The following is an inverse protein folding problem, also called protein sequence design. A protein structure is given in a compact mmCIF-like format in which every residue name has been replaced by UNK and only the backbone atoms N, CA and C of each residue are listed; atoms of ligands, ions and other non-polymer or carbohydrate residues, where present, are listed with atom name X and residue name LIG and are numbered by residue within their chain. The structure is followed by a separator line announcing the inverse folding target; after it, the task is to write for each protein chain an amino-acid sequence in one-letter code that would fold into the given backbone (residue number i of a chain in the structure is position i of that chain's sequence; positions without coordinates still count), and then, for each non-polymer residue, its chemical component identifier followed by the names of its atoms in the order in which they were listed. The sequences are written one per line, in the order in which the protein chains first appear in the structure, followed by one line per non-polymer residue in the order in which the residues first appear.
data_IF_149469904916
#
_entry.id   IF_149469904916
#
_cell.length_a   1.000
_cell.length_b   1.000
_cell.length_c   1.000
_cell.angle_alpha   90.00
_cell.angle_beta   90.00
_cell.angle_gamma   90.00
#
_symmetry.space_group_name_H-M   'P 1'
#
loop_
_entity.id
_entity.type
_entity.pdbx_description
1 polymer ?
#
# COMPACT_ATOMS: atom_id res chain seq x y z
N UNK A 1 25.31 -18.97 -19.21
CA UNK A 1 24.60 -18.11 -20.20
C UNK A 1 23.59 -17.41 -19.07
N UNK A 2 23.74 -15.91 -18.98
CA UNK A 2 22.86 -15.36 -18.16
C UNK A 2 21.46 -15.36 -18.61
N UNK A 3 20.26 -15.85 -18.08
CA UNK A 3 19.25 -15.92 -19.11
C UNK A 3 18.42 -14.19 -18.92
N UNK A 4 18.94 -13.48 -19.63
CA UNK A 4 17.87 -12.16 -19.60
C UNK A 4 17.03 -12.07 -18.93
N UNK A 5 16.17 -10.94 -17.88
CA UNK A 5 15.59 -10.93 -17.21
C UNK A 5 13.73 -10.68 -18.00
N UNK A 6 13.27 -11.39 -17.53
CA UNK A 6 11.52 -11.55 -18.20
C UNK A 6 11.20 -10.58 -18.09
N UNK A 7 10.66 -10.15 -19.24
CA UNK A 7 9.85 -8.62 -19.63
C UNK A 7 8.64 -8.48 -18.95
N UNK A 8 8.07 -9.42 -18.85
CA UNK A 8 7.08 -9.29 -17.42
C UNK A 8 7.60 -8.63 -16.06
N UNK A 9 8.00 -9.47 -15.47
CA UNK A 9 9.28 -9.40 -14.12
C UNK A 9 9.82 -8.28 -14.07
N UNK A 10 10.54 -7.28 -15.54
CA UNK A 10 11.15 -5.93 -15.71
C UNK A 10 9.74 -5.08 -15.20
N UNK A 11 9.10 -5.15 -16.32
CA UNK A 11 7.77 -4.35 -16.03
C UNK A 11 7.22 -3.95 -14.73
N UNK A 12 6.56 -5.54 -14.11
CA UNK A 12 6.10 -5.01 -12.93
C UNK A 12 7.24 -4.63 -11.56
N UNK A 13 7.80 -5.23 -11.93
CA UNK A 13 9.25 -4.82 -10.54
C UNK A 13 9.56 -3.04 -10.65
N UNK A 14 9.48 -2.29 -12.15
CA UNK A 14 9.72 -1.07 -12.29
C UNK A 14 8.53 -0.34 -11.57
N UNK A 15 7.06 -1.18 -11.73
CA UNK A 15 5.89 -0.27 -11.15
C UNK A 15 6.26 -0.14 -9.81
N UNK A 16 6.35 -1.71 -9.51
CA UNK A 16 6.74 -1.86 -7.70
C UNK A 16 7.61 -0.86 -7.39
N UNK A 17 8.55 -0.73 -7.98
CA UNK A 17 9.65 -0.33 -7.35
C UNK A 17 9.41 1.64 -7.23
N UNK A 18 8.83 2.23 -8.50
CA UNK A 18 8.45 3.45 -8.52
C UNK A 18 7.09 3.30 -6.96
N UNK A 19 6.65 2.52 -6.68
CA UNK A 19 5.32 3.26 -5.92
C UNK A 19 6.04 2.87 -4.47
N UNK A 20 6.65 1.62 -4.01
CA UNK A 20 7.41 1.47 -2.83
C UNK A 20 8.42 2.06 -2.71
N UNK A 21 9.21 2.82 -3.92
CA UNK A 21 10.23 3.56 -3.44
C UNK A 21 9.77 5.02 -3.32
N UNK A 22 8.80 5.38 -4.02
CA UNK A 22 7.80 6.89 -3.47
C UNK A 22 7.29 6.79 -1.88
N UNK A 23 6.55 5.78 -1.50
CA UNK A 23 6.04 5.29 -0.55
C UNK A 23 7.08 5.15 0.77
N UNK A 24 8.23 4.59 0.33
CA UNK A 24 9.44 4.75 1.84
C UNK A 24 9.55 5.97 1.99
N UNK A 25 9.99 6.39 1.06
CA UNK A 25 10.53 7.95 1.33
C UNK A 25 9.58 8.82 1.58
N UNK A 26 8.41 8.86 1.32
CA UNK A 26 7.16 9.53 1.79
C UNK A 26 6.85 9.07 3.22
N UNK A 27 7.23 8.19 3.72
CA UNK A 27 6.74 7.61 4.69
C UNK A 27 8.03 7.93 6.00
N UNK A 28 9.00 7.57 5.78
CA UNK A 28 10.64 8.31 5.93
C UNK A 28 10.42 9.78 6.55
N UNK A 29 10.29 10.36 5.61
CA UNK A 29 10.21 11.65 5.49
C UNK A 29 9.12 12.18 6.07
N UNK A 30 7.67 11.89 6.34
CA UNK A 30 6.85 12.20 6.96
C UNK A 30 7.39 11.64 8.77
N UNK A 31 7.35 10.14 9.19
CA UNK A 31 7.97 9.79 10.09
C UNK A 31 8.96 11.58 10.70
N UNK A 32 10.28 11.69 10.11
CA UNK A 32 10.91 13.06 10.46
C UNK A 32 10.17 14.45 10.72
N UNK A 33 9.56 14.50 10.09
CA UNK A 33 8.60 15.93 9.50
C UNK A 33 7.65 15.99 11.16
N UNK A 34 7.12 14.78 11.72
CA UNK A 34 6.17 14.68 12.42
C UNK A 34 4.71 14.60 12.21
N UNK A 35 3.58 15.06 13.13
CA UNK A 35 2.27 14.67 12.45
C UNK A 35 2.14 16.16 12.37
N UNK A 36 0.80 16.47 11.23
CA UNK A 36 0.17 17.90 10.66
C UNK A 36 0.25 18.32 11.74
N UNK A 37 0.45 19.71 11.23
CA UNK A 37 -0.26 20.55 12.27
C UNK A 37 -1.88 21.00 12.77
N UNK A 38 -2.19 21.33 13.76
CA UNK A 38 -3.24 21.91 13.94
C UNK A 38 -4.18 22.35 13.09
N UNK A 39 -3.39 23.57 12.02
CA UNK A 39 -4.04 24.37 11.01
C UNK A 39 -4.10 23.64 9.92
N UNK A 40 -3.14 22.27 9.83
CA UNK A 40 -3.68 21.66 8.63
C UNK A 40 -4.77 20.49 8.94
N UNK A 41 -4.83 20.07 9.83
CA UNK A 41 -5.92 19.03 10.11
C UNK A 41 -6.90 19.74 10.41
N UNK A 42 -6.85 21.04 10.93
CA UNK A 42 -8.38 21.90 10.43
C UNK A 42 -8.76 22.24 9.19
N UNK A 43 -7.54 22.18 8.25
CA UNK A 43 -8.06 23.08 6.68
C UNK A 43 -8.57 21.19 5.95
N UNK A 44 -7.76 20.53 6.26
CA UNK A 44 -8.70 19.28 5.95
C UNK A 44 -9.95 19.15 6.45
N UNK A 45 -10.18 19.00 8.01
CA UNK A 45 -11.54 18.49 7.88
C UNK A 45 -12.86 19.71 7.38
N UNK A 46 -12.57 21.14 7.42
CA UNK A 46 -13.28 21.82 6.33
C UNK A 46 -13.18 21.40 4.75
N UNK A 47 -12.55 21.12 3.98
CA UNK A 47 -12.56 20.23 3.07
C UNK A 47 -13.23 19.40 2.99
N UNK A 48 -13.05 18.39 4.08
CA UNK A 48 -13.79 17.15 3.92
C UNK A 48 -15.80 17.48 3.78
N UNK A 49 -15.68 18.49 5.07
CA UNK A 49 -17.00 19.36 5.61
C UNK A 49 -18.04 19.90 4.25
N UNK A 50 -17.14 20.26 3.36
CA UNK A 50 -17.57 20.91 1.98
C UNK A 50 -17.85 19.90 0.88
N UNK A 51 -17.34 18.60 0.93
CA UNK A 51 -17.21 17.81 -0.06
C UNK A 51 -18.83 16.80 0.56
N UNK A 52 -18.89 16.92 1.65
CA UNK A 52 -20.20 16.29 2.50
C UNK A 52 -21.08 17.27 1.70
N UNK A 53 -20.92 18.52 2.10
CA UNK A 53 -22.68 19.18 1.83
C UNK A 53 -22.65 19.63 0.14
N UNK A 54 -21.18 19.41 -0.36
CA UNK A 54 -21.70 18.61 -1.88
C UNK A 54 -22.29 18.01 -2.37
N UNK A 55 -21.96 16.70 -1.51
CA UNK A 55 -22.48 15.63 -2.05
C UNK A 55 -24.33 15.55 -1.74
N UNK A 56 -24.17 16.21 -0.57
CA UNK A 56 -25.56 16.33 0.03
C UNK A 56 -26.90 17.05 -0.94
N UNK A 57 -26.23 18.21 -1.58
CA UNK A 57 -26.83 19.09 -2.51
C UNK A 57 -27.12 17.96 -3.66
N UNK A 58 -26.06 17.76 -4.49
CA UNK A 58 -26.43 16.41 -5.41
C UNK A 58 -27.32 15.45 -5.26
N UNK A 59 -27.76 14.91 -4.36
CA UNK A 59 -28.76 13.94 -4.13
C UNK A 59 -27.95 12.61 -3.94
N UNK A 60 -27.21 12.34 -3.57
CA UNK A 60 -25.78 11.34 -3.78
C UNK A 60 -26.20 10.36 -3.02
N UNK A 61 -26.33 9.26 -3.55
CA UNK A 61 -26.85 8.22 -2.71
C UNK A 61 -26.77 7.67 -1.60
N UNK A 62 -27.08 7.08 -0.53
CA UNK A 62 -26.61 6.77 1.26
C UNK A 62 -25.72 6.29 1.10
N UNK A 63 -24.82 4.68 0.02
CA UNK A 63 -24.01 4.31 0.04
C UNK A 63 -22.36 5.63 -0.12
N UNK A 64 -22.97 6.02 -0.88
CA UNK A 64 -21.82 7.41 -1.14
C UNK A 64 -21.47 8.46 -0.02
N UNK A 65 -22.77 8.68 0.68
CA UNK A 65 -22.45 8.94 1.75
C UNK A 65 -21.66 8.49 2.88
N UNK A 66 -22.22 7.47 3.20
CA UNK A 66 -21.39 6.60 4.37
C UNK A 66 -20.10 6.21 3.87
N UNK A 67 -19.04 5.61 2.84
CA UNK A 67 -18.45 5.86 2.59
C UNK A 67 -17.75 7.52 2.66
N UNK A 68 -17.96 8.10 2.54
CA UNK A 68 -17.67 9.51 3.20
C UNK A 68 -17.43 9.69 4.76
N UNK A 69 -18.13 9.47 5.07
CA UNK A 69 -18.00 9.65 6.53
C UNK A 69 -17.13 8.23 7.35
N UNK A 70 -17.30 7.16 6.64
CA UNK A 70 -15.80 6.63 6.97
C UNK A 70 -14.77 6.90 6.85
N UNK A 71 -14.37 7.69 5.61
CA UNK A 71 -13.07 7.63 4.96
C UNK A 71 -12.83 8.96 6.32
N UNK A 72 -13.32 10.07 6.25
CA UNK A 72 -13.26 11.23 7.14
C UNK A 72 -13.30 10.37 8.92
N UNK A 73 -13.78 9.76 9.61
CA UNK A 73 -13.20 9.31 10.29
C UNK A 73 -12.24 8.46 10.44
N UNK A 74 -11.76 7.52 9.26
CA UNK A 74 -10.43 7.12 8.94
C UNK A 74 -9.51 7.71 9.26
N UNK A 75 -9.35 8.76 8.41
CA UNK A 75 -8.40 10.12 8.30
C UNK A 75 -8.33 11.06 9.73
N UNK A 76 -9.29 10.55 10.48
CA UNK A 76 -8.73 11.35 11.67
C UNK A 76 -8.36 10.15 12.45
N UNK A 77 -8.61 9.14 13.06
CA UNK A 77 -7.74 8.07 13.51
C UNK A 77 -6.53 7.48 13.25
N UNK A 78 -6.20 7.90 11.57
CA UNK A 78 -4.71 7.96 11.19
C UNK A 78 -4.28 9.14 12.16
N UNK A 79 -4.45 10.12 12.07
CA UNK A 79 -3.82 11.66 12.80
C UNK A 79 -4.11 11.14 13.60
N UNK A 80 -4.55 10.90 14.64
CA UNK A 80 -4.47 10.51 16.02
C UNK A 80 -3.01 9.54 16.55
N UNK A 81 -2.88 8.53 15.60
CA UNK A 81 -2.51 7.42 15.44
C UNK A 81 -0.89 7.67 14.46
N UNK A 82 -0.37 8.91 14.15
CA UNK A 82 0.21 9.38 13.20
C UNK A 82 1.62 8.41 12.97
N UNK A 83 2.33 8.89 14.52
CA UNK A 83 3.64 7.83 14.30
C UNK A 83 3.86 6.46 13.74
N UNK A 84 2.76 5.93 14.90
CA UNK A 84 2.52 4.77 14.21
C UNK A 84 2.18 4.31 12.96
N UNK A 85 1.59 4.51 12.55
CA UNK A 85 0.56 4.28 11.56
C UNK A 85 2.19 4.95 10.21
N UNK A 86 2.78 5.59 10.34
CA UNK A 86 3.72 6.03 9.77
C UNK A 86 4.63 5.36 9.48
N UNK A 87 5.15 4.89 10.71
CA UNK A 87 6.11 4.14 10.69
C UNK A 87 6.02 2.66 10.09
N UNK A 88 4.58 2.03 10.62
CA UNK A 88 4.30 0.70 9.94
C UNK A 88 4.40 0.29 8.40
N UNK A 89 4.02 2.20 7.81
CA UNK A 89 3.50 2.03 6.86
C UNK A 89 5.12 2.56 6.09
N UNK A 90 5.84 2.52 6.52
CA UNK A 90 7.27 2.48 5.81
C UNK A 90 8.06 1.85 6.10
N UNK A 91 8.01 1.01 7.14
CA UNK A 91 8.51 -0.79 7.23
C UNK A 91 7.96 -1.25 5.97
N UNK A 92 6.57 -1.77 6.15
CA UNK A 92 5.95 -1.85 4.90
C UNK A 92 6.44 -1.65 3.33
N UNK A 93 6.52 -0.81 3.11
CA UNK A 93 6.98 -0.10 1.59
C UNK A 93 8.55 -0.48 1.68
N UNK A 94 9.34 -0.49 2.41
CA UNK A 94 10.64 -0.73 2.36
C UNK A 94 10.43 -2.41 2.60
N UNK A 95 9.90 -2.96 2.71
CA UNK A 95 10.23 -4.67 2.65
C UNK A 95 9.63 -4.32 1.10
N UNK A 96 8.29 -4.40 0.55
CA UNK A 96 8.46 -4.51 -0.65
C UNK A 96 9.20 -3.27 -1.64
N UNK A 97 9.81 -2.66 -1.21
CA UNK A 97 11.47 -2.00 -2.20
C UNK A 97 12.18 -3.26 -2.24
N UNK A 98 12.78 -3.83 -1.00
CA UNK A 98 13.66 -4.53 -0.99
C UNK A 98 13.29 -6.07 -1.60
N UNK A 99 11.81 -6.28 -1.58
CA UNK A 99 11.46 -7.35 -1.86
C UNK A 99 11.74 -7.71 -3.48
N UNK A 100 11.28 -6.59 -4.51
CA UNK A 100 11.50 -6.48 -6.06
C UNK A 100 13.45 -6.76 -6.11
N UNK A 101 13.94 -6.08 -5.16
CA UNK A 101 15.27 -5.90 -5.07
C UNK A 101 15.83 -7.28 -5.67
N UNK A 102 15.37 -7.78 -4.73
CA UNK A 102 15.71 -9.59 -4.54
C UNK A 102 15.28 -10.16 -5.77
N UNK A 103 14.11 -10.27 -6.15
CA UNK A 103 13.50 -10.86 -7.49
C UNK A 103 14.23 -10.38 -9.15
N UNK A 104 14.83 -9.10 -8.86
CA UNK A 104 16.06 -8.90 -9.54
C UNK A 104 17.26 -9.07 -9.53
N UNK A 105 17.63 -9.88 -8.17
CA UNK A 105 18.92 -10.57 -8.03
C UNK A 105 18.70 -12.25 -8.45
N UNK A 106 17.62 -12.75 -9.07
CA UNK A 106 17.15 -13.85 -9.37
C UNK A 106 16.72 -14.78 -8.25
N UNK A 107 16.36 -14.48 -6.24
CA UNK A 107 16.10 -14.55 -5.35
C UNK A 107 14.88 -15.16 -5.31
N UNK A 108 14.54 -16.35 -5.20
CA UNK A 108 12.84 -16.34 -4.55
C UNK A 108 11.97 -15.90 -3.16
N UNK A 109 13.54 -15.75 -2.68
CA UNK A 109 12.57 -14.87 -1.22
C UNK A 109 12.45 -13.77 -1.39
N UNK A 110 12.59 -13.01 -2.64
CA UNK A 110 11.93 -11.94 -2.75
C UNK A 110 10.49 -12.07 -3.07
N UNK A 111 9.93 -13.09 -3.78
CA UNK A 111 8.63 -13.18 -4.17
C UNK A 111 7.69 -13.75 -2.86
N UNK A 112 8.24 -14.41 -2.05
CA UNK A 112 7.62 -14.47 -0.75
C UNK A 112 7.43 -13.22 0.75
N UNK A 113 8.26 -12.33 0.09
CA UNK A 113 8.51 -11.16 0.79
C UNK A 113 7.60 -9.98 0.32
N UNK A 114 7.45 -9.99 -1.21
CA UNK A 114 6.19 -9.37 -2.05
C UNK A 114 5.47 -9.63 -1.48
N UNK A 115 4.84 -11.41 -1.45
CA UNK A 115 3.45 -11.77 -0.71
C UNK A 115 2.77 -11.13 0.62
N UNK A 116 4.41 -11.04 1.44
CA UNK A 116 3.93 -10.57 3.08
C UNK A 116 3.29 -8.78 2.69
N UNK A 117 4.45 -8.40 2.11
CA UNK A 117 4.34 -6.93 1.57
C UNK A 117 2.61 -6.64 1.34
N UNK A 118 2.65 -7.27 0.22
CA UNK A 118 1.26 -6.98 -0.52
C UNK A 118 -0.07 -7.57 0.12
N UNK A 119 -0.15 -8.16 1.41
CA UNK A 119 -1.16 -8.93 2.39
C UNK A 119 -0.91 -7.40 3.50
N UNK A 120 0.16 -7.36 3.97
CA UNK A 120 0.28 -6.49 5.09
C UNK A 120 -0.44 -4.72 4.50
N UNK A 121 0.35 -4.59 3.75
CA UNK A 121 -0.15 -3.29 2.78
C UNK A 121 -2.20 -2.98 2.84
N UNK A 122 -2.50 -4.19 2.12
CA UNK A 122 -4.09 -4.90 2.02
C UNK A 122 -4.44 -4.33 3.37
N UNK A 123 -3.97 -4.65 4.52
CA UNK A 123 -4.36 -4.69 5.99
C UNK A 123 -3.88 -4.48 7.08
N UNK A 124 -3.03 -3.30 6.58
CA UNK A 124 -2.35 -2.35 7.90
C UNK A 124 -3.40 -0.79 8.51
N UNK A 125 -4.31 -1.03 7.79
CA UNK A 125 -5.66 -0.09 8.13
C UNK A 125 -6.12 -0.55 9.58
N UNK A 126 -6.07 -2.17 9.36
CA UNK A 126 -6.75 -3.12 10.75
C UNK A 126 -5.84 -2.76 11.95
N UNK A 127 -4.99 -2.22 12.21
CA UNK A 127 -4.06 -2.17 13.13
C UNK A 127 -4.51 -1.13 13.94
N UNK A 128 -5.41 0.31 13.23
CA UNK A 128 -5.48 1.38 13.84
C UNK A 128 -7.33 1.69 13.88
N UNK A 129 -8.13 0.97 12.61
CA UNK A 129 -9.27 1.40 12.75
C UNK A 129 -10.04 -0.19 13.15
N UNK A 130 -10.85 0.14 13.45
CA UNK A 130 -11.98 -1.50 13.53
C UNK A 130 -12.30 -1.80 12.33
N UNK A 131 -12.51 -3.20 12.26
CA UNK A 131 -12.76 -3.68 10.90
C UNK A 131 -14.21 -3.01 9.96
N UNK A 132 -15.58 -2.73 11.02
CA UNK A 132 -16.40 -2.30 10.73
C UNK A 132 -16.28 -0.60 10.22
N UNK A 133 -15.24 0.06 10.63
CA UNK A 133 -15.17 1.63 10.19
C UNK A 133 -14.58 1.39 8.91
N UNK A 134 -14.23 0.11 8.29
CA UNK A 134 -13.30 0.15 7.19
C UNK A 134 -14.17 -0.25 5.99
N UNK A 135 -14.13 0.98 5.04
CA UNK A 135 -15.04 0.59 4.20
C UNK A 135 -14.78 -0.95 3.28
N UNK A 136 -15.26 -2.06 3.35
CA UNK A 136 -15.31 -2.90 2.76
C UNK A 136 -14.86 -3.11 1.31
N UNK A 137 -15.26 -1.82 0.19
CA UNK A 137 -15.36 -2.27 -0.79
C UNK A 137 -13.72 -1.83 -1.39
N UNK A 138 -13.16 -1.06 -0.68
CA UNK A 138 -11.24 -0.56 -0.50
C UNK A 138 -11.03 -1.65 -0.26
N UNK A 139 -10.83 -2.61 0.73
CA UNK A 139 -10.10 -3.63 1.03
C UNK A 139 -9.97 -4.67 0.26
N UNK A 140 -11.44 -5.06 -0.31
CA UNK A 140 -11.63 -5.78 -1.57
C UNK A 140 -10.97 -5.45 -2.83
N UNK A 141 -11.31 -4.71 -2.84
CA UNK A 141 -10.31 -3.52 -4.71
C UNK A 141 -8.96 -4.02 -3.92
N UNK A 142 -8.04 -3.35 -3.07
CA UNK A 142 -7.08 -3.67 -2.69
C UNK A 142 -6.42 -5.36 -3.05
N UNK A 143 -7.10 -5.96 -2.53
CA UNK A 143 -6.86 -7.51 -2.26
C UNK A 143 -7.43 -7.83 -3.57
N UNK A 144 -7.55 -7.38 -4.51
CA UNK A 144 -7.77 -8.15 -5.69
C UNK A 144 -6.91 -7.91 -6.35
N UNK A 145 -6.17 -6.30 -6.56
CA UNK A 145 -4.92 -5.84 -7.40
C UNK A 145 -4.14 -6.59 -6.63
N UNK A 146 -4.03 -6.89 -5.42
CA UNK A 146 -2.98 -7.38 -4.48
C UNK A 146 -2.94 -8.81 -5.18
N UNK A 147 -3.80 -9.31 -5.05
CA UNK A 147 -3.87 -10.61 -5.47
C UNK A 147 -3.32 -11.27 -7.18
N UNK A 148 -3.66 -10.09 -7.89
CA UNK A 148 -3.31 -9.64 -9.50
C UNK A 148 -2.02 -9.65 -9.75
N UNK A 149 -1.32 -8.60 -8.62
CA UNK A 149 -0.03 -8.72 -9.20
C UNK A 149 0.91 -10.41 -8.50
N UNK A 150 0.45 -10.76 -7.24
CA UNK A 150 1.43 -11.96 -6.85
C UNK A 150 1.14 -12.84 -7.70
N UNK A 151 -0.20 -12.93 -8.78
CA UNK A 151 -0.30 -13.54 -9.69
C UNK A 151 0.09 -13.85 -11.02
N UNK A 152 0.85 -12.65 -11.30
CA UNK A 152 1.66 -12.03 -12.55
C UNK A 152 3.04 -12.34 -11.89
N UNK A 153 3.87 -12.10 -10.88
CA UNK A 153 4.98 -12.50 -10.42
C UNK A 153 5.09 -13.73 -10.20
N UNK A 154 3.83 -14.75 -9.80
CA UNK A 154 4.12 -16.08 -9.43
C UNK A 154 4.20 -16.70 -11.57
N UNK A 155 4.10 -15.99 -12.32
CA UNK A 155 4.46 -16.65 -13.84
C UNK A 155 5.81 -16.90 -13.99
N UNK A 156 7.07 -15.68 -13.12
CA UNK A 156 7.96 -15.85 -13.26
C UNK A 156 8.90 -16.70 -12.71
N UNK A 157 8.47 -17.87 -11.51
CA UNK A 157 8.88 -18.09 -10.42
C UNK A 157 9.88 -18.96 -11.17
N UNK A 158 10.14 -19.85 -12.13
CA UNK A 158 10.68 -21.08 -12.74
C UNK A 158 12.21 -20.32 -13.24
N UNK A 159 11.95 -18.86 -13.43
CA UNK A 159 13.37 -18.24 -13.85
C UNK A 159 13.92 -17.47 -12.17
N UNK A 160 13.07 -17.41 -11.21
CA UNK A 160 13.30 -17.06 -9.96
C UNK A 160 14.37 -18.62 -9.17
N UNK A 161 13.57 -19.03 -9.87
CA UNK A 161 14.40 -20.59 -8.92
C UNK A 161 15.85 -21.03 -9.27
N UNK A 162 16.23 -21.04 -10.98
CA UNK A 162 17.43 -20.95 -11.57
C UNK A 162 18.56 -21.14 -10.70
N UNK A 163 18.66 -20.21 -9.65
CA UNK A 163 19.82 -19.38 -9.18
C UNK A 163 20.43 -20.37 -8.26
N UNK A 164 19.65 -21.32 -7.43
CA UNK A 164 19.30 -21.91 -6.15
C UNK A 164 20.19 -23.43 -6.25
N UNK A 165 19.87 -23.67 -7.61
CA UNK A 165 20.72 -25.15 -7.91
C UNK A 165 21.82 -24.99 -8.15
N UNK A 166 22.62 -24.58 -8.28
CA UNK A 166 23.98 -24.38 -8.70
C UNK A 166 25.35 -24.44 -6.83
N UNK A 167 24.36 -24.42 -5.88
CA UNK A 167 25.34 -24.17 -4.78
C UNK A 167 25.20 -25.92 -4.14
N UNK A 168 24.77 -26.98 -4.55
CA UNK A 168 24.38 -27.99 -4.33
C UNK A 168 25.42 -29.26 -5.67
#
# INVERSE_FOLDING_TARGET
MAKNLPRLLLILGIFTLINTGIASLSGVFSVLTGPPSAAEIKKQDVEMAKLIQVLKEYDTSPEAMELVEKLQFITKALNENYVLFTGISALISISGLISVILMFKRNIYGFHLYIIYSLLSSTSMYLIVSPDDVPTAVVVVNLIISGLFIFLYSRNLAWLKSDNSIEE
#
